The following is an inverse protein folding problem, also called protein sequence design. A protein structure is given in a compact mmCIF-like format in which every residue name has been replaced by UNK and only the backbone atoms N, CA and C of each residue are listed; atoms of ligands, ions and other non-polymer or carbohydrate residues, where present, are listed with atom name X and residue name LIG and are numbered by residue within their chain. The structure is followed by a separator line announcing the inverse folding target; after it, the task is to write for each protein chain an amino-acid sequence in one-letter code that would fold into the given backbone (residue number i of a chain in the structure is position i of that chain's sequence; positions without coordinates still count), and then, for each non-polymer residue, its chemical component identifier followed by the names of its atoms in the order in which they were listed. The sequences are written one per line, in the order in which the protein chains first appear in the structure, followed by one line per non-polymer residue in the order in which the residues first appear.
data_IF_470816340910
#
_entry.id   IF_470816340910
#
_cell.length_a   1.000
_cell.length_b   1.000
_cell.length_c   1.000
_cell.angle_alpha   90.00
_cell.angle_beta   90.00
_cell.angle_gamma   90.00
#
_symmetry.space_group_name_H-M   'P 1'
#
loop_
_entity.id
_entity.type
_entity.pdbx_description
1 polymer ?
#
# COMPACT_ATOMS: atom_id res chain seq x y z
N UNK A 1 35.17 -30.48 -20.61
CA UNK A 1 34.50 -29.85 -18.71
C UNK A 1 34.76 -28.27 -18.60
N UNK A 2 35.55 -27.62 -19.03
CA UNK A 2 35.80 -26.31 -18.98
C UNK A 2 34.81 -25.19 -19.16
N UNK A 3 33.50 -25.83 -20.56
CA UNK A 3 32.24 -24.96 -20.19
C UNK A 3 31.12 -24.78 -19.18
N UNK A 4 31.03 -25.84 -18.80
CA UNK A 4 29.95 -26.03 -17.69
C UNK A 4 30.58 -25.38 -16.26
N UNK A 5 31.70 -24.99 -16.05
CA UNK A 5 32.11 -24.49 -15.00
C UNK A 5 31.83 -22.85 -14.96
N UNK A 6 31.74 -22.14 -16.43
CA UNK A 6 31.61 -20.99 -16.66
C UNK A 6 30.10 -19.89 -16.97
N UNK A 7 29.47 -21.46 -17.09
CA UNK A 7 28.07 -21.43 -17.28
C UNK A 7 27.39 -21.16 -15.66
N UNK A 8 27.81 -22.05 -14.78
CA UNK A 8 27.51 -21.86 -13.38
C UNK A 8 27.94 -20.56 -12.34
N UNK A 9 29.12 -19.82 -12.64
CA UNK A 9 29.34 -18.79 -12.29
C UNK A 9 28.82 -17.44 -12.72
N UNK A 10 27.99 -18.08 -13.77
CA UNK A 10 27.22 -16.92 -14.48
C UNK A 10 25.23 -16.91 -13.91
N UNK A 11 25.12 -18.03 -13.06
CA UNK A 11 23.90 -17.51 -12.83
C UNK A 11 24.04 -17.56 -11.43
N UNK A 12 25.33 -17.26 -10.89
CA UNK A 12 25.32 -17.18 -9.28
C UNK A 12 25.31 -15.52 -9.18
N UNK A 13 25.58 -14.34 -10.41
CA UNK A 13 25.40 -13.40 -10.20
C UNK A 13 24.08 -13.10 -11.12
N UNK A 14 22.92 -13.84 -11.10
CA UNK A 14 22.03 -13.01 -11.48
C UNK A 14 21.05 -13.60 -10.41
N UNK A 15 21.36 -13.71 -9.14
CA UNK A 15 20.47 -13.56 -7.89
C UNK A 15 20.03 -11.86 -7.83
N UNK A 16 19.08 -11.81 -7.59
CA UNK A 16 18.38 -10.26 -7.60
C UNK A 16 19.09 -9.20 -6.01
N UNK A 17 19.58 -8.48 -5.88
CA UNK A 17 20.05 -7.77 -4.47
C UNK A 17 18.74 -7.24 -4.25
N UNK A 18 17.94 -8.79 -3.77
CA UNK A 18 16.69 -8.31 -2.57
C UNK A 18 17.51 -7.08 -1.58
N UNK A 19 17.44 -6.01 -1.80
CA UNK A 19 17.76 -5.21 -0.51
C UNK A 19 17.11 -5.84 0.98
N UNK A 20 17.96 -5.88 1.32
CA UNK A 20 17.50 -6.39 3.10
C UNK A 20 17.00 -5.50 3.37
N UNK A 21 15.77 -5.63 4.65
CA UNK A 21 15.16 -4.57 5.53
C UNK A 21 16.57 -4.07 6.01
N UNK A 22 16.13 -2.36 5.86
CA UNK A 22 17.31 -1.48 6.79
C UNK A 22 16.23 -0.84 7.95
N UNK A 23 17.07 -0.31 8.84
CA UNK A 23 16.56 0.65 9.70
C UNK A 23 16.66 1.87 9.93
N UNK A 24 15.41 2.91 9.66
CA UNK A 24 15.22 3.82 9.56
C UNK A 24 15.39 4.50 10.55
N UNK A 25 15.93 5.92 10.42
CA UNK A 25 15.98 6.84 11.67
C UNK A 25 14.57 6.98 12.54
N UNK A 26 13.27 6.84 12.32
CA UNK A 26 12.14 6.90 12.82
C UNK A 26 11.84 6.17 13.44
N UNK A 27 12.42 4.92 13.73
CA UNK A 27 12.63 3.78 14.91
C UNK A 27 11.79 2.59 14.08
N UNK A 28 11.43 2.51 12.78
CA UNK A 28 11.00 1.72 12.10
C UNK A 28 12.13 0.67 11.06
N UNK A 29 11.74 -0.43 10.72
CA UNK A 29 12.02 -1.52 9.81
C UNK A 29 11.50 -1.09 8.44
N UNK A 30 12.45 -1.00 7.25
CA UNK A 30 11.52 -1.31 5.95
C UNK A 30 12.41 -1.60 5.00
N UNK A 31 11.46 -1.98 4.37
CA UNK A 31 12.18 -2.69 2.73
C UNK A 31 11.41 -2.10 1.57
N UNK A 32 11.97 -2.08 0.26
CA UNK A 32 11.62 -1.59 -1.05
C UNK A 32 11.11 -2.99 -1.81
N UNK A 33 10.13 -3.40 -2.18
CA UNK A 33 9.24 -4.22 -3.15
C UNK A 33 8.86 -3.31 -4.37
N UNK A 34 10.00 -3.09 -5.31
CA UNK A 34 9.49 -2.36 -6.38
C UNK A 34 8.98 -1.05 -5.95
N UNK A 35 7.81 -0.92 -6.49
CA UNK A 35 7.74 0.60 -6.35
C UNK A 35 6.51 0.72 -4.76
N UNK A 36 6.80 -0.54 -4.11
CA UNK A 36 6.05 -0.74 -2.57
C UNK A 36 6.79 -0.48 -1.82
N UNK A 37 6.95 0.48 -0.34
CA UNK A 37 7.80 0.54 0.78
C UNK A 37 6.47 0.22 1.89
N UNK A 38 7.58 -1.07 2.21
CA UNK A 38 7.13 -1.34 3.64
C UNK A 38 7.32 -1.22 5.34
N UNK A 39 6.80 -0.66 5.27
CA UNK A 39 7.58 -0.35 7.14
C UNK A 39 6.85 -1.07 8.67
N UNK A 40 7.47 -1.80 9.38
CA UNK A 40 7.15 -1.78 10.94
C UNK A 40 7.84 -1.43 11.77
N UNK A 41 7.16 -0.43 12.57
CA UNK A 41 7.77 0.40 13.94
C UNK A 41 8.61 -0.60 14.82
N UNK A 42 9.54 -0.07 15.66
CA UNK A 42 9.80 -0.80 16.70
C UNK A 42 9.14 -1.32 17.73
N UNK A 43 8.16 -0.17 18.02
CA UNK A 43 7.40 -0.22 19.64
C UNK A 43 6.11 -0.26 18.85
N UNK A 44 5.22 -1.26 19.71
CA UNK A 44 3.73 -1.36 19.66
C UNK A 44 2.98 -0.41 20.78
N UNK A 45 2.14 0.73 20.34
CA UNK A 45 1.23 1.70 21.16
C UNK A 45 0.35 1.08 21.32
N UNK A 46 -0.26 0.60 22.03
CA UNK A 46 -1.62 -0.64 21.74
C UNK A 46 -2.83 0.38 22.25
N UNK A 47 -2.59 1.53 22.88
CA UNK A 47 -3.62 2.68 23.02
C UNK A 47 -3.32 4.08 22.40
N UNK A 48 -2.64 3.45 21.19
CA UNK A 48 -2.35 4.78 19.98
C UNK A 48 -3.85 5.00 19.37
N UNK A 49 -3.92 6.62 19.57
CA UNK A 49 -4.90 6.97 18.13
C UNK A 49 -5.34 7.19 16.68
N UNK A 50 -4.20 6.38 16.00
CA UNK A 50 -3.76 5.98 14.63
C UNK A 50 -3.21 4.44 14.67
N UNK A 51 -3.29 4.12 13.40
CA UNK A 51 -2.63 2.73 13.19
C UNK A 51 -1.37 2.54 13.26
N UNK A 52 -0.35 3.88 12.66
CA UNK A 52 0.47 3.92 12.67
C UNK A 52 1.54 3.50 14.23
N UNK A 53 0.62 3.31 15.31
CA UNK A 53 1.49 3.41 16.63
C UNK A 53 1.03 1.65 16.66
N UNK A 54 0.36 0.99 16.07
CA UNK A 54 0.60 -0.43 16.27
C UNK A 54 0.63 -1.22 14.71
N UNK A 55 0.31 -1.30 13.93
CA UNK A 55 0.08 -1.93 12.80
C UNK A 55 1.49 -1.51 11.97
N UNK A 56 2.02 -2.55 11.14
CA UNK A 56 3.07 -2.34 9.75
C UNK A 56 2.29 -2.10 8.67
N UNK A 57 2.50 -1.04 7.54
CA UNK A 57 2.00 -0.78 6.61
C UNK A 57 3.13 -1.11 5.33
N UNK A 58 2.26 -0.90 4.32
CA UNK A 58 2.74 -0.72 3.12
C UNK A 58 2.27 -0.03 2.02
N UNK A 59 3.26 0.57 1.06
CA UNK A 59 2.25 1.68 0.27
C UNK A 59 3.18 1.77 -0.69
N UNK A 60 1.97 2.36 -2.03
CA UNK A 60 2.56 2.45 -3.84
C UNK A 60 1.82 4.08 -3.72
N UNK A 61 2.78 5.05 -4.43
CA UNK A 61 2.25 5.76 -4.48
C UNK A 61 2.24 6.37 -6.31
N UNK A 62 0.96 6.88 -6.94
CA UNK A 62 1.28 7.96 -8.23
C UNK A 62 2.25 8.63 -8.33
N UNK A 63 2.72 8.74 -9.65
CA UNK A 63 3.76 8.79 -10.02
C UNK A 63 3.98 10.98 -9.83
N UNK A 64 2.21 11.05 -10.34
CA UNK A 64 2.14 13.00 -9.68
C UNK A 64 2.42 12.96 -8.26
N UNK A 65 2.98 14.21 -8.30
CA UNK A 65 3.60 14.71 -6.69
C UNK A 65 2.87 16.00 -6.44
N UNK A 66 2.37 16.19 -5.41
CA UNK A 66 1.93 17.10 -4.91
C UNK A 66 3.08 18.32 -4.27
N UNK A 67 2.84 19.81 -4.00
CA UNK A 67 4.06 20.70 -3.56
C UNK A 67 4.83 20.34 -1.99
N UNK A 68 4.28 19.50 -1.19
CA UNK A 68 5.12 18.15 -0.50
C UNK A 68 6.14 17.89 -0.97
N UNK A 69 6.04 17.37 -2.42
CA UNK A 69 6.96 16.33 -3.19
C UNK A 69 6.34 15.11 -2.69
N UNK A 70 5.12 14.88 -2.16
CA UNK A 70 4.38 13.58 -1.88
C UNK A 70 3.32 12.95 -3.27
N UNK A 71 3.35 11.48 -3.11
CA UNK A 71 2.52 11.29 -4.03
C UNK A 71 1.02 12.17 -3.97
N UNK A 72 0.13 12.02 -4.93
CA UNK A 72 -0.90 12.69 -4.96
C UNK A 72 -1.81 12.00 -4.75
N UNK A 73 -1.61 10.45 -5.08
CA UNK A 73 -2.47 8.97 -4.44
C UNK A 73 -2.01 8.10 -4.27
N UNK A 74 -2.56 7.61 -3.36
CA UNK A 74 -1.27 6.50 -2.32
C UNK A 74 -2.32 4.95 -2.34
N UNK A 75 -1.66 3.53 -2.23
CA UNK A 75 -2.71 2.70 -2.03
C UNK A 75 -1.85 2.11 -0.82
N UNK A 76 -2.37 1.93 0.18
CA UNK A 76 -2.04 1.53 1.89
C UNK A 76 -2.29 -0.10 2.21
N UNK A 77 -1.55 -0.80 2.65
CA UNK A 77 -2.33 -1.92 3.08
C UNK A 77 -1.73 -1.99 4.40
N UNK A 78 -2.52 -2.14 5.55
CA UNK A 78 -1.82 -1.48 7.16
C UNK A 78 -2.37 -3.43 8.03
N UNK A 79 -1.13 -3.59 8.14
CA UNK A 79 -1.00 -4.88 8.72
C UNK A 79 -1.29 -4.48 10.43
N UNK A 80 -2.62 -4.76 11.40
CA UNK A 80 -2.42 -4.27 12.24
C UNK A 80 -1.60 -5.87 13.11
N UNK A 81 -1.01 -5.10 14.23
CA UNK A 81 0.16 -6.49 14.57
C UNK A 81 -0.28 -6.86 16.05
N UNK A 82 -1.76 -6.64 16.37
CA UNK A 82 -2.17 -7.25 17.45
C UNK A 82 -2.95 -8.42 17.15
N UNK A 83 -3.87 -8.38 16.33
CA UNK A 83 -4.94 -9.73 15.73
C UNK A 83 -4.10 -9.99 14.40
N UNK A 84 -3.83 -9.24 13.23
CA UNK A 84 -3.78 -9.88 12.37
C UNK A 84 -3.92 -9.43 10.73
N UNK A 85 -5.15 -8.77 11.30
CA UNK A 85 -6.22 -8.29 10.08
C UNK A 85 -5.24 -7.22 8.77
N UNK A 86 -5.41 -7.13 7.93
CA UNK A 86 -5.10 -6.31 6.95
C UNK A 86 -6.14 -5.40 6.45
N UNK A 87 -5.61 -4.04 6.49
CA UNK A 87 -6.70 -3.31 6.23
C UNK A 87 -6.19 -2.21 4.53
N UNK A 88 -7.27 -2.12 3.74
CA UNK A 88 -6.95 -0.91 2.59
C UNK A 88 -7.46 0.32 2.73
N UNK A 89 -6.55 0.81 2.56
CA UNK A 89 -6.47 2.32 2.21
C UNK A 89 -6.14 3.44 1.31
N UNK A 90 -6.95 4.11 1.05
CA UNK A 90 -6.47 5.23 -0.53
C UNK A 90 -6.78 6.72 -0.01
N UNK A 91 -5.82 7.16 -0.17
CA UNK A 91 -4.94 8.72 -0.23
C UNK A 91 -5.39 9.09 -1.51
N UNK A 92 -5.86 10.37 -0.81
CA UNK A 92 -5.69 11.43 -1.97
C UNK A 92 -5.43 13.23 -1.30
N UNK A 93 -4.29 13.35 -1.99
CA UNK A 93 -3.14 14.09 -1.49
C UNK A 93 -3.06 15.03 -2.31
N UNK A 94 -3.87 15.72 -3.73
CA UNK A 94 -3.90 17.06 -4.34
C UNK A 94 -3.67 17.93 -3.90
N UNK A 95 -3.11 18.71 -4.13
CA UNK A 95 -3.14 20.63 -4.30
C UNK A 95 -4.24 20.73 -4.49
N UNK A 96 -5.12 20.54 -5.38
CA UNK A 96 -6.47 21.32 -5.86
C UNK A 96 -7.34 20.23 -5.75
N UNK A 97 -8.09 20.41 -4.93
CA UNK A 97 -9.50 19.61 -4.54
C UNK A 97 -9.35 18.57 -3.59
N UNK A 98 -10.57 18.30 -3.18
CA UNK A 98 -10.45 16.72 -2.38
C UNK A 98 -11.47 15.79 -2.98
N UNK A 99 -11.19 14.70 -2.99
CA UNK A 99 -12.47 13.54 -3.26
C UNK A 99 -13.84 14.03 -3.24
N UNK A 100 -14.88 14.05 -4.06
CA UNK A 100 -16.06 14.37 -4.28
C UNK A 100 -16.62 13.06 -3.58
N UNK A 101 -16.71 12.87 -2.46
CA UNK A 101 -17.48 11.88 -1.75
C UNK A 101 -19.04 11.79 -2.16
N UNK A 102 -19.85 12.23 -2.82
CA UNK A 102 -20.83 12.25 -3.62
C UNK A 102 -20.99 11.32 -4.44
N UNK A 103 -19.89 11.02 -5.38
CA UNK A 103 -19.36 10.27 -6.21
C UNK A 103 -18.42 8.91 -6.00
N UNK A 104 -19.05 7.76 -6.29
CA UNK A 104 -17.93 6.47 -5.76
C UNK A 104 -16.41 6.61 -6.64
N UNK A 105 -15.49 6.32 -5.95
CA UNK A 105 -14.21 6.18 -6.06
C UNK A 105 -14.20 4.74 -7.46
N UNK A 106 -13.43 4.01 -8.26
CA UNK A 106 -13.06 3.06 -8.79
C UNK A 106 -11.71 2.77 -8.97
N UNK A 107 -11.88 1.20 -8.92
CA UNK A 107 -11.06 0.60 -8.98
C UNK A 107 -10.36 -0.39 -10.13
N UNK A 108 -10.16 -0.13 -11.43
CA UNK A 108 -9.90 -0.89 -12.35
C UNK A 108 -8.75 -1.78 -12.50
N UNK A 109 -9.31 -3.38 -12.28
CA UNK A 109 -7.79 -4.37 -13.15
C UNK A 109 -8.48 -4.89 -14.11
N UNK A 110 -6.74 -4.96 -14.80
CA UNK A 110 -6.93 -5.47 -16.16
C UNK A 110 -7.50 -6.63 -16.42
N UNK A 111 -9.00 -6.49 -17.43
CA UNK A 111 -9.69 -7.46 -17.03
C UNK A 111 -11.01 -7.97 -16.71
N UNK A 112 -10.83 -7.16 -15.52
CA UNK A 112 -12.43 -7.07 -14.63
C UNK A 112 -13.28 -6.07 -14.77
N UNK A 113 -14.16 -6.07 -14.22
CA UNK A 113 -15.28 -4.90 -13.76
C UNK A 113 -14.34 -4.09 -12.63
N UNK A 114 -15.15 -2.57 -12.61
CA UNK A 114 -14.94 -1.78 -12.21
C UNK A 114 -15.41 -2.39 -10.92
N UNK A 115 -14.27 -2.02 -9.54
CA UNK A 115 -15.19 -1.98 -8.10
C UNK A 115 -15.30 -0.38 -8.11
N UNK A 116 -16.71 -0.56 -7.57
CA UNK A 116 -17.55 0.48 -6.68
C UNK A 116 -16.95 0.90 -5.60
N UNK A 117 -16.28 2.00 -5.30
CA UNK A 117 -16.33 1.91 -3.70
C UNK A 117 -16.53 3.86 -3.20
N UNK A 118 -18.30 3.92 -2.78
CA UNK A 118 -18.37 5.01 -2.17
C UNK A 118 -18.31 5.26 -1.00
N UNK A 119 -18.37 6.23 -0.82
CA UNK A 119 -18.44 7.36 0.36
C UNK A 119 -19.48 6.74 1.65
N UNK A 120 -19.46 6.15 2.84
CA UNK A 120 -20.44 5.95 4.01
C UNK A 120 -21.17 3.84 3.85
N UNK A 121 -20.73 3.98 2.49
CA UNK A 121 -21.07 2.54 1.96
C UNK A 121 -19.57 1.46 2.06
N UNK A 122 -18.85 1.52 0.80
CA UNK A 122 -17.53 0.68 0.83
C UNK A 122 -16.39 1.32 1.59
N UNK A 123 -16.40 2.69 1.97
CA UNK A 123 -15.49 3.52 1.96
C UNK A 123 -16.04 4.41 3.50
N UNK A 124 -14.85 4.63 4.43
CA UNK A 124 -14.85 5.23 5.14
C UNK A 124 -13.11 6.49 5.34
N UNK A 125 -13.84 7.09 6.97
CA UNK A 125 -12.80 7.60 7.16
C UNK A 125 -12.51 7.55 8.72
N UNK A 126 -10.84 7.26 9.32
CA UNK A 126 -10.68 6.69 10.15
C UNK A 126 -9.87 7.66 10.90
N UNK A 127 -9.21 7.48 12.45
CA UNK A 127 -8.33 8.05 12.74
C UNK A 127 -7.98 9.00 12.90
N UNK A 128 -8.96 10.35 12.64
CA UNK A 128 -9.14 11.67 12.49
C UNK A 128 -8.36 12.11 11.02
N UNK A 129 -8.28 11.03 10.07
CA UNK A 129 -7.42 11.73 8.95
C UNK A 129 -8.56 12.31 7.82
N UNK A 130 -8.48 13.27 7.14
CA UNK A 130 -9.04 13.77 6.49
C UNK A 130 -9.25 13.26 5.16
N UNK A 131 -7.99 12.66 4.49
CA UNK A 131 -7.53 12.46 3.29
C UNK A 131 -7.29 10.83 2.67
N UNK A 132 -7.70 10.01 3.86
CA UNK A 132 -7.28 9.37 3.75
C UNK A 132 -8.62 8.12 4.56
N UNK A 133 -8.96 7.20 2.86
CA UNK A 133 -10.25 6.38 2.70
C UNK A 133 -10.01 5.05 2.87
N UNK A 134 -10.48 4.41 3.80
CA UNK A 134 -10.13 3.04 4.18
C UNK A 134 -11.72 2.31 3.89
N UNK A 135 -11.37 0.79 3.22
CA UNK A 135 -12.69 -0.27 2.79
C UNK A 135 -13.24 -0.21 3.92
N UNK A 136 -14.36 0.01 4.43
CA UNK A 136 -15.00 -0.88 5.14
C UNK A 136 -15.75 -1.99 5.35
N UNK A 137 -16.76 -2.31 3.90
CA UNK A 137 -16.84 -3.39 3.82
C UNK A 137 -15.59 -4.61 3.67
N UNK A 138 -15.93 -5.91 5.15
CA UNK A 138 -15.05 -6.80 5.06
C UNK A 138 -14.53 -7.66 3.92
N UNK A 139 -15.91 -8.34 3.71
CA UNK A 139 -15.99 -9.27 2.22
C UNK A 139 -15.37 -8.20 0.69
N UNK A 140 -15.79 -6.77 0.75
CA UNK A 140 -14.96 -6.39 -0.64
C UNK A 140 -13.53 -6.56 -0.43
N UNK A 141 -12.82 -5.88 1.10
CA UNK A 141 -12.04 -6.01 1.27
C UNK A 141 -10.55 -7.13 0.94
N UNK A 142 -11.40 -8.31 1.58
CA UNK A 142 -10.81 -9.44 1.32
C UNK A 142 -10.50 -9.23 -0.11
N UNK A 143 -11.71 -9.78 -0.90
CA UNK A 143 -11.33 -9.27 -2.39
C UNK A 143 -10.59 -8.76 -3.08
N UNK A 144 -10.82 -7.41 -2.75
CA UNK A 144 -9.32 -6.42 -3.18
C UNK A 144 -8.23 -7.16 -2.91
N UNK A 145 -7.93 -7.38 -1.58
CA UNK A 145 -6.45 -7.91 -1.24
C UNK A 145 -6.53 -9.17 -2.37
N UNK A 146 -6.75 -10.06 -2.45
CA UNK A 146 -7.33 -11.12 -3.19
C UNK A 146 -6.36 -10.94 -5.10
N UNK A 147 -7.48 -10.03 -5.54
CA UNK A 147 -6.82 -9.48 -6.35
C UNK A 147 -5.93 -8.56 -6.82
N UNK A 148 -5.59 -7.65 -5.46
CA UNK A 148 -3.94 -7.05 -5.77
C UNK A 148 -2.79 -8.38 -5.36
N UNK A 149 -3.26 -9.45 -4.93
CA UNK A 149 -2.01 -10.48 -5.15
C UNK A 149 -1.84 -11.07 -6.32
N UNK A 150 -2.69 -10.97 -7.47
CA UNK A 150 -2.88 -11.16 -8.33
C UNK A 150 -2.51 -10.90 -9.72
N UNK A 151 -2.39 -9.78 -9.50
CA UNK A 151 -2.48 -8.70 -10.78
C UNK A 151 -1.43 -7.57 -10.70
N UNK A 152 -0.44 -6.90 -11.59
CA UNK A 152 0.18 -6.25 -11.62
C UNK A 152 0.55 -4.65 -11.65
N UNK A 153 -1.55 -4.61 -11.82
CA UNK A 153 -1.32 -3.02 -11.70
C UNK A 153 -2.53 -2.92 -11.38
N UNK A 154 -3.08 -1.25 -11.23
CA UNK A 154 -4.87 -0.62 -10.99
C UNK A 154 -4.44 0.32 -11.36
N UNK A 155 -5.66 0.75 -12.28
CA UNK A 155 -6.14 2.04 -12.36
C UNK A 155 -6.86 2.83 -11.27
N UNK A 156 -7.01 3.49 -10.55
CA UNK A 156 -7.53 4.09 -9.92
C UNK A 156 -7.95 5.52 -10.59
N UNK A 157 -9.68 5.65 -10.33
CA UNK A 157 -10.41 7.00 -11.01
C UNK A 157 -11.08 7.84 -9.39
N UNK A 158 -10.42 8.72 -8.97
CA UNK A 158 -11.60 9.34 -8.37
C UNK A 158 -12.16 10.51 -8.73
N UNK A 159 -13.44 10.60 -8.44
CA UNK A 159 -13.99 11.68 -8.43
C UNK A 159 -13.51 13.05 -7.73
N UNK A 160 -13.08 14.12 -8.45
CA UNK A 160 -12.41 15.50 -7.83
C UNK A 160 -13.33 16.58 -7.60
N UNK A 161 -13.73 16.88 -6.48
CA UNK A 161 -14.19 18.46 -6.51
C UNK A 161 -14.25 19.65 -6.98
N UNK A 162 -15.25 20.12 -7.74
CA UNK A 162 -15.12 20.75 -8.33
C UNK A 162 -14.56 20.64 -9.82
N UNK A 163 -14.30 19.19 -10.20
CA UNK A 163 -13.85 18.72 -11.93
C UNK A 163 -15.01 18.48 -12.19
N UNK A 164 -15.12 18.56 -13.53
CA UNK A 164 -15.74 17.95 -14.20
C UNK A 164 -16.18 16.26 -14.68
N UNK A 165 -14.29 16.52 -15.17
CA UNK A 165 -13.71 14.65 -15.43
C UNK A 165 -13.21 14.30 -13.90
N UNK A 166 -12.82 12.77 -13.62
CA UNK A 166 -12.50 12.36 -12.69
C UNK A 166 -11.22 12.34 -13.15
N UNK A 167 -10.06 12.61 -11.91
CA UNK A 167 -8.77 11.77 -11.93
C UNK A 167 -8.70 11.09 -11.95
N UNK A 168 -7.81 10.48 -12.67
CA UNK A 168 -7.27 9.16 -13.17
C UNK A 168 -5.87 8.85 -12.48
N UNK A 169 -4.99 7.41 -12.27
CA UNK A 169 -3.82 7.10 -12.06
C UNK A 169 -3.54 5.90 -12.26
N UNK A 170 -2.13 5.11 -12.16
CA UNK A 170 -1.80 3.70 -12.27
C UNK A 170 -0.80 3.37 -11.49
N UNK A 171 -1.52 2.78 -10.72
CA UNK A 171 -0.79 1.95 -9.49
C UNK A 171 -0.36 1.03 -9.76
N UNK A 172 1.31 0.03 -9.20
CA UNK A 172 1.48 -0.44 -9.26
C UNK A 172 1.24 -1.66 -8.14
N UNK A 173 1.19 -3.00 -8.58
CA UNK A 173 0.73 -4.43 -7.38
C UNK A 173 1.70 -5.18 -7.47
N UNK A 174 3.00 -4.97 -8.13
CA UNK A 174 4.21 -6.09 -8.08
C UNK A 174 4.83 -6.12 -6.68
N UNK A 175 4.37 -5.29 -5.52
CA UNK A 175 5.29 -5.61 -4.75
C UNK A 175 4.17 -5.51 -3.61
N UNK A 176 3.07 -6.29 -3.71
CA UNK A 176 2.17 -6.50 -2.85
C UNK A 176 2.20 -7.63 -1.60
N UNK A 177 2.23 -9.09 -2.51
CA UNK A 177 3.01 -10.49 -1.89
C UNK A 177 4.32 -9.93 -0.99
N UNK A 178 5.23 -9.60 -1.34
CA UNK A 178 6.41 -9.56 -0.74
C UNK A 178 6.23 -8.05 0.38
N UNK A 179 5.75 -7.43 0.46
CA UNK A 179 5.19 -6.45 1.57
C UNK A 179 4.10 -6.95 2.44
N UNK A 180 3.29 -8.09 1.98
CA UNK A 180 2.37 -8.71 3.13
C UNK A 180 3.29 -9.98 3.63
N UNK A 181 4.58 -10.21 2.65
CA UNK A 181 5.41 -11.47 3.98
C UNK A 181 6.48 -10.59 4.49
N UNK A 182 6.85 -9.37 4.39
CA UNK A 182 7.41 -8.54 5.32
C UNK A 182 6.86 -7.94 6.44
N UNK A 183 5.50 -7.45 6.37
CA UNK A 183 4.69 -6.90 7.33
C UNK A 183 4.43 -8.29 8.25
N UNK A 184 4.08 -9.15 7.90
CA UNK A 184 4.15 -10.69 8.19
C UNK A 184 5.23 -10.74 8.95
N UNK A 185 6.71 -10.86 8.71
CA UNK A 185 7.33 -11.40 9.16
C UNK A 185 7.93 -10.50 10.14
N UNK A 186 7.97 -9.49 10.18
CA UNK A 186 8.20 -8.32 11.09
C UNK A 186 7.09 -7.80 12.04
N UNK A 187 6.04 -7.97 12.15
CA UNK A 187 4.74 -7.62 12.66
C UNK A 187 5.11 -8.25 14.32
N UNK A 188 5.66 -9.07 15.09
CA UNK A 188 6.16 -9.56 16.20
C UNK A 188 7.43 -9.09 16.59
N UNK A 189 8.68 -8.30 15.84
CA UNK A 189 10.01 -7.75 15.79
C UNK A 189 9.53 -6.64 16.87
N UNK A 190 9.65 -6.33 17.59
CA UNK A 190 9.35 -5.44 19.21
C UNK A 190 11.07 -5.46 19.76
N UNK A 191 11.49 -3.97 19.62
CA UNK A 191 12.28 -4.31 21.05
C UNK A 191 11.38 -3.56 22.32
N UNK A 192 11.79 -5.05 22.85
CA UNK A 192 11.57 -4.82 24.35
C UNK A 192 12.46 -3.86 24.97
N UNK A 193 11.67 -3.13 25.24
CA UNK A 193 12.37 -1.69 26.42
C UNK A 193 11.79 -2.05 28.03
#
# INVERSE_FOLDING_TARGET
MRACARLVALLLLTIPAAAEPFHHSYGEWREYFRDWLAACPDTIVEDSPDYYGYSCFASTGSAAVNSASLPVYKLTLIRNRLDGDIDVAITVAADEGSYDESRPMRLLFAGDGPMMLAMGEELETRFNVTNQYFVADADLEAQLIERMKERASLKLIVPMTGAEQPADTWLSLQGVMASLDFMSANARKVKQY
#
